data_IF_511710294756
#
_entry.id   IF_511710294756
#
_cell.length_a   1.000
_cell.length_b   1.000
_cell.length_c   1.000
_cell.angle_alpha   90.00
_cell.angle_beta   90.00
_cell.angle_gamma   90.00
#
_symmetry.space_group_name_H-M   'P 1'
#
loop_
_entity.id
_entity.type
_entity.pdbx_description
1 polymer ?
#
# COMPACT_ATOMS: atom_id res chain seq x y z
N UNK A 1 -0.89 1.76 -12.27
CA UNK A 1 -0.04 0.92 -13.38
C UNK A 1 -0.45 1.48 -14.59
N UNK A 2 -1.38 2.41 -14.78
CA UNK A 2 -1.64 3.06 -15.83
C UNK A 2 -0.25 4.17 -16.91
N UNK A 3 0.48 4.57 -15.46
CA UNK A 3 1.60 5.06 -16.15
C UNK A 3 2.53 4.32 -16.67
N UNK A 4 2.88 3.14 -16.48
CA UNK A 4 4.25 2.28 -17.05
C UNK A 4 3.63 1.74 -18.55
N UNK A 5 1.94 1.64 -19.01
CA UNK A 5 1.35 1.26 -19.90
C UNK A 5 1.35 1.96 -20.90
N UNK A 6 0.93 3.46 -20.78
CA UNK A 6 1.18 4.69 -21.25
C UNK A 6 3.00 5.01 -22.25
N UNK A 7 4.04 4.58 -20.82
CA UNK A 7 5.24 4.62 -21.21
C UNK A 7 5.67 3.90 -21.97
N UNK A 8 5.05 2.47 -21.87
CA UNK A 8 5.11 1.18 -22.95
C UNK A 8 5.09 1.64 -24.34
N UNK A 9 3.84 2.09 -24.28
CA UNK A 9 2.86 2.67 -25.91
C UNK A 9 3.58 3.77 -26.33
N UNK A 10 3.98 4.49 -25.61
CA UNK A 10 4.63 5.87 -26.05
C UNK A 10 6.40 5.63 -26.37
N UNK A 11 7.25 4.79 -26.38
CA UNK A 11 8.27 4.04 -26.84
C UNK A 11 7.72 2.94 -27.82
N UNK A 12 6.90 2.43 -28.56
CA UNK A 12 6.16 1.97 -29.67
C UNK A 12 6.22 2.77 -30.70
N UNK A 13 5.75 4.12 -30.36
CA UNK A 13 5.04 5.16 -30.73
C UNK A 13 6.52 5.63 -31.93
N UNK A 14 7.13 6.10 -30.92
CA UNK A 14 8.32 6.35 -31.22
C UNK A 14 9.32 5.49 -31.97
N UNK A 15 9.10 4.33 -31.84
CA UNK A 15 9.99 3.18 -32.32
C UNK A 15 9.47 2.86 -33.94
N UNK A 16 8.32 3.12 -34.18
CA UNK A 16 7.26 4.08 -35.18
C UNK A 16 8.17 4.71 -36.11
N UNK A 17 7.99 6.36 -35.33
CA UNK A 17 8.46 7.64 -36.00
C UNK A 17 9.76 7.50 -36.58
N UNK A 18 11.14 6.69 -35.51
CA UNK A 18 12.07 6.70 -35.71
C UNK A 18 12.35 5.67 -37.48
N UNK A 19 11.93 4.75 -37.68
CA UNK A 19 11.52 3.67 -38.73
C UNK A 19 10.88 4.60 -39.74
N UNK A 20 9.61 5.30 -39.56
CA UNK A 20 9.17 6.03 -40.84
C UNK A 20 10.42 6.94 -41.42
N UNK A 21 10.90 7.95 -40.52
CA UNK A 21 11.85 8.90 -40.41
C UNK A 21 13.05 8.63 -41.08
N UNK A 22 13.37 7.29 -40.85
CA UNK A 22 15.06 7.06 -40.74
C UNK A 22 15.58 7.54 -40.37
N UNK A 23 15.45 7.69 -39.19
CA UNK A 23 16.39 8.32 -37.92
C UNK A 23 17.49 7.42 -37.84
N UNK A 24 18.78 8.02 -37.38
CA UNK A 24 20.27 7.50 -37.49
C UNK A 24 19.65 7.19 -35.92
N UNK A 25 20.61 6.15 -35.17
CA UNK A 25 21.07 6.00 -33.85
C UNK A 25 21.20 6.96 -33.06
N UNK A 26 21.89 7.99 -33.02
CA UNK A 26 22.57 9.05 -32.56
C UNK A 26 22.03 9.75 -33.01
N UNK A 27 20.91 10.14 -33.25
CA UNK A 27 19.72 10.90 -33.31
C UNK A 27 18.41 10.87 -32.69
N UNK A 28 18.21 9.55 -32.40
CA UNK A 28 17.14 8.81 -31.54
C UNK A 28 16.68 9.09 -30.18
N UNK A 29 17.91 9.21 -29.48
CA UNK A 29 17.64 10.52 -28.10
C UNK A 29 17.52 12.21 -28.38
N UNK A 30 17.78 12.69 -28.98
CA UNK A 30 17.71 13.75 -29.11
C UNK A 30 16.28 13.95 -30.11
N UNK A 31 15.74 13.43 -31.04
CA UNK A 31 14.62 13.41 -31.34
C UNK A 31 13.49 13.06 -29.93
N UNK A 32 13.94 12.43 -29.66
CA UNK A 32 12.92 11.56 -28.46
C UNK A 32 12.44 12.72 -27.05
N UNK A 33 13.94 13.07 -26.76
CA UNK A 33 14.19 14.09 -25.70
C UNK A 33 12.76 15.18 -26.20
N UNK A 34 13.11 15.53 -27.79
CA UNK A 34 11.82 16.52 -28.13
C UNK A 34 10.27 16.34 -27.86
N UNK A 35 9.94 15.61 -27.92
CA UNK A 35 8.52 15.06 -27.29
C UNK A 35 8.57 15.05 -26.21
N UNK A 36 9.32 15.17 -24.98
CA UNK A 36 9.18 15.09 -23.88
C UNK A 36 8.38 16.02 -23.33
N UNK A 37 7.39 16.55 -22.26
CA UNK A 37 6.45 17.23 -21.68
C UNK A 37 6.30 17.11 -19.81
N UNK A 38 5.48 17.99 -19.67
CA UNK A 38 5.57 18.10 -18.16
C UNK A 38 6.54 17.38 -17.23
N UNK A 39 6.64 16.17 -16.09
CA UNK A 39 7.04 15.57 -15.68
C UNK A 39 8.30 14.87 -16.42
N UNK A 40 8.06 14.47 -17.36
CA UNK A 40 9.19 13.73 -18.12
C UNK A 40 9.97 14.63 -18.52
N UNK A 41 9.92 15.85 -19.10
CA UNK A 41 11.07 16.55 -19.26
C UNK A 41 11.86 17.53 -18.39
N UNK A 42 10.67 17.80 -17.10
CA UNK A 42 12.05 17.96 -16.13
C UNK A 42 12.68 16.98 -15.22
N UNK A 43 12.34 15.91 -15.60
CA UNK A 43 12.94 14.57 -15.29
C UNK A 43 14.26 14.38 -15.86
N UNK A 44 14.39 14.22 -17.65
CA UNK A 44 15.16 14.44 -18.73
C UNK A 44 16.21 15.68 -18.20
N UNK A 45 15.70 16.64 -17.79
CA UNK A 45 16.39 18.04 -17.95
C UNK A 45 17.70 17.65 -16.24
N UNK A 46 17.15 17.09 -15.36
CA UNK A 46 17.55 16.59 -14.30
C UNK A 46 18.74 15.86 -14.27
N UNK A 47 18.27 14.68 -14.95
CA UNK A 47 19.22 13.39 -15.43
C UNK A 47 20.36 13.67 -16.50
N UNK A 48 20.15 14.83 -17.21
CA UNK A 48 21.30 15.63 -18.12
C UNK A 48 22.27 16.66 -17.27
N UNK A 49 21.18 17.20 -16.03
CA UNK A 49 22.52 17.81 -14.94
C UNK A 49 23.40 17.07 -14.14
N UNK A 50 22.86 15.56 -14.09
CA UNK A 50 23.60 14.77 -13.07
C UNK A 50 24.62 13.87 -14.21
N UNK A 51 25.01 13.58 -15.19
CA UNK A 51 25.38 12.45 -15.69
C UNK A 51 25.94 13.50 -16.93
N UNK A 52 25.60 14.58 -16.81
CA UNK A 52 26.18 15.36 -18.11
C UNK A 52 25.76 15.81 -19.27
N UNK A 53 25.29 16.51 -20.53
CA UNK A 53 25.20 16.41 -21.71
C UNK A 53 26.10 15.26 -22.43
N UNK A 54 27.26 15.34 -22.59
CA UNK A 54 27.69 14.65 -23.54
C UNK A 54 27.65 13.08 -23.00
N UNK A 55 27.07 12.40 -22.10
CA UNK A 55 26.85 11.22 -21.18
C UNK A 55 25.43 10.83 -21.69
N UNK A 56 24.36 12.15 -21.39
CA UNK A 56 23.09 11.60 -21.77
C UNK A 56 22.70 11.46 -23.31
N UNK A 57 23.69 11.84 -23.99
CA UNK A 57 23.32 12.21 -25.42
C UNK A 57 23.73 11.10 -25.73
N UNK A 58 24.90 10.56 -25.57
CA UNK A 58 25.65 9.57 -26.03
C UNK A 58 25.20 8.46 -25.51
N UNK A 59 23.91 8.36 -24.78
CA UNK A 59 23.05 6.82 -24.22
C UNK A 59 22.80 6.54 -25.73
N UNK A 60 22.25 4.90 -25.70
CA UNK A 60 21.64 4.73 -26.56
C UNK A 60 19.87 4.51 -26.37
N UNK A 61 18.99 4.81 -27.09
CA UNK A 61 17.38 4.31 -27.20
C UNK A 61 17.34 3.11 -26.35
N UNK A 62 17.57 1.91 -26.19
CA UNK A 62 17.66 1.10 -25.70
C UNK A 62 17.92 1.15 -23.99
N UNK A 63 18.93 2.25 -23.70
CA UNK A 63 19.97 1.92 -22.43
C UNK A 63 18.35 3.46 -22.03
N UNK A 64 18.10 4.49 -22.75
CA UNK A 64 17.06 5.37 -22.68
C UNK A 64 15.40 4.50 -21.81
N UNK A 65 15.14 3.83 -22.59
CA UNK A 65 14.03 2.73 -22.74
C UNK A 65 14.09 2.29 -20.89
N UNK A 66 15.29 1.44 -20.59
CA UNK A 66 15.24 1.21 -19.32
C UNK A 66 15.42 1.72 -18.13
N UNK A 67 16.23 2.92 -18.68
CA UNK A 67 15.63 4.05 -17.08
C UNK A 67 15.11 4.81 -17.28
N UNK A 68 14.19 4.93 -18.09
CA UNK A 68 12.86 5.82 -17.54
C UNK A 68 12.03 4.82 -17.14
N UNK A 69 11.98 3.05 -17.85
CA UNK A 69 10.78 2.53 -17.00
C UNK A 69 11.58 2.09 -15.78
N UNK A 70 12.46 2.17 -15.39
CA UNK A 70 13.10 2.05 -14.03
C UNK A 70 12.55 3.23 -13.21
N UNK A 71 12.37 4.00 -13.57
CA UNK A 71 12.19 5.43 -13.09
C UNK A 71 10.62 5.48 -12.33
N UNK A 72 10.27 4.76 -14.03
CA UNK A 72 8.58 4.66 -13.53
C UNK A 72 7.94 3.72 -12.68
N UNK A 73 9.05 2.52 -12.06
CA UNK A 73 8.28 2.03 -10.96
C UNK A 73 8.05 2.31 -9.77
N UNK A 74 7.07 1.97 -9.05
CA UNK A 74 7.03 2.26 -7.57
C UNK A 74 7.81 2.67 -6.71
N UNK A 75 8.17 3.75 -5.76
CA UNK A 75 9.64 3.56 -4.92
C UNK A 75 9.87 2.45 -4.58
N UNK A 76 8.77 1.78 -3.87
CA UNK A 76 8.75 0.30 -2.69
C UNK A 76 9.84 -0.69 -3.88
N UNK A 77 9.49 -0.94 -5.16
CA UNK A 77 10.67 -1.79 -5.88
C UNK A 77 11.63 -1.39 -6.53
N UNK A 78 11.45 0.35 -6.38
CA UNK A 78 12.40 1.10 -7.47
C UNK A 78 14.03 0.92 -7.07
N UNK A 79 14.52 1.12 -5.86
CA UNK A 79 15.94 0.66 -5.14
C UNK A 79 16.28 -0.52 -5.51
N UNK A 80 15.70 -1.71 -5.57
CA UNK A 80 16.01 -3.17 -5.78
C UNK A 80 16.01 -3.28 -7.24
N UNK A 81 15.15 -2.62 -8.11
CA UNK A 81 15.07 -2.84 -9.51
C UNK A 81 16.46 -1.94 -10.37
N UNK A 82 16.64 -0.55 -9.76
CA UNK A 82 18.08 -0.43 -9.96
C UNK A 82 19.21 -0.57 -9.50
N UNK A 83 19.36 -1.83 -8.11
CA UNK A 83 20.76 -2.34 -7.86
C UNK A 83 21.01 -3.31 -8.97
N UNK A 84 19.72 -4.40 -9.70
CA UNK A 84 19.35 -5.22 -10.43
C UNK A 84 20.24 -4.83 -11.90
N UNK A 85 20.52 -3.69 -12.19
CA UNK A 85 21.06 -3.30 -13.39
C UNK A 85 20.96 -4.12 -14.62
N UNK A 86 19.61 -3.85 -15.18
CA UNK A 86 19.04 -4.24 -16.22
C UNK A 86 19.69 -4.71 -17.42
N UNK A 87 19.87 -5.43 -18.21
CA UNK A 87 20.49 -5.30 -19.42
C UNK A 87 19.42 -5.07 -20.79
N UNK A 88 18.47 -5.24 -20.52
CA UNK A 88 17.32 -5.09 -21.51
C UNK A 88 16.28 -5.11 -20.60
N UNK A 89 14.83 -4.32 -21.40
CA UNK A 89 13.71 -3.88 -20.86
C UNK A 89 12.91 -5.10 -20.42
N UNK A 90 12.90 -6.04 -21.11
CA UNK A 90 12.22 -7.50 -20.53
C UNK A 90 12.62 -7.89 -19.45
N UNK A 91 13.98 -7.72 -18.92
CA UNK A 91 14.50 -8.14 -17.70
C UNK A 91 14.48 -7.28 -17.11
N UNK A 92 14.11 -5.87 -17.18
CA UNK A 92 13.56 -4.55 -16.06
C UNK A 92 12.29 -5.30 -15.75
N UNK A 93 11.02 -5.35 -17.05
CA UNK A 93 9.87 -6.03 -16.17
C UNK A 93 9.68 -7.29 -15.71
N UNK A 94 10.63 -8.03 -15.85
CA UNK A 94 10.65 -9.55 -15.26
C UNK A 94 10.81 -9.27 -13.42
N UNK A 95 12.04 -8.72 -13.52
CA UNK A 95 12.54 -8.12 -12.07
C UNK A 95 10.92 -7.13 -11.44
N UNK A 96 10.92 -6.42 -11.95
CA UNK A 96 9.84 -5.51 -11.59
C UNK A 96 8.66 -5.99 -11.07
N UNK A 97 8.00 -7.24 -11.66
CA UNK A 97 7.24 -8.28 -11.70
C UNK A 97 7.44 -9.16 -10.48
N UNK A 98 8.19 -9.76 -10.66
CA UNK A 98 9.04 -10.71 -9.19
C UNK A 98 9.28 -10.58 -8.34
N UNK A 99 9.59 -8.84 -7.74
CA UNK A 99 9.55 -7.50 -6.17
C UNK A 99 8.06 -7.79 -6.40
N UNK A 100 7.17 -7.22 -7.52
CA UNK A 100 6.12 -6.99 -6.73
C UNK A 100 5.17 -8.19 -6.40
N UNK A 101 5.19 -9.48 -7.16
CA UNK A 101 4.45 -10.65 -7.05
C UNK A 101 5.27 -11.16 -5.70
N UNK A 102 6.53 -11.03 -4.56
CA UNK A 102 7.07 -11.57 -3.67
C UNK A 102 6.86 -10.48 -2.41
N UNK A 103 6.28 -8.93 -2.85
CA UNK A 103 5.66 -8.29 -1.91
C UNK A 103 4.28 -8.32 -1.60
N UNK A 104 3.59 -8.65 -2.63
CA UNK A 104 2.22 -8.95 -2.33
C UNK A 104 1.65 -10.44 -2.08
N UNK A 105 2.07 -11.86 -1.89
CA UNK A 105 2.47 -12.52 -1.56
C UNK A 105 2.83 -12.31 0.36
N UNK A 106 3.93 -11.48 0.61
CA UNK A 106 4.32 -11.28 1.68
C UNK A 106 3.21 -10.75 2.61
N UNK A 107 2.66 -9.80 1.74
CA UNK A 107 1.34 -8.63 2.39
C UNK A 107 0.04 -9.97 2.55
N UNK A 108 0.04 -10.38 1.60
CA UNK A 108 -1.34 -12.17 1.73
C UNK A 108 -0.82 -12.60 2.93
N UNK A 109 0.10 -12.41 3.43
CA UNK A 109 0.94 -13.75 4.67
C UNK A 109 0.38 -12.88 6.01
N UNK A 110 1.23 -11.54 6.02
CA UNK A 110 0.64 -10.72 7.09
C UNK A 110 -0.90 -10.60 7.46
N UNK A 111 -1.73 -10.60 6.10
CA UNK A 111 -3.09 -10.16 6.57
C UNK A 111 -3.90 -11.57 6.94
N UNK A 112 -3.14 -12.53 6.63
CA UNK A 112 -3.76 -13.98 7.43
C UNK A 112 -3.49 -14.09 8.41
N UNK A 113 -2.35 -13.75 9.10
CA UNK A 113 -1.44 -14.05 10.23
C UNK A 113 -2.45 -13.06 11.22
N UNK A 114 -3.00 -11.67 10.83
CA UNK A 114 -3.02 -10.70 11.62
C UNK A 114 -4.44 -11.52 11.72
N UNK A 115 -5.48 -11.62 10.97
CA UNK A 115 -6.51 -12.63 11.01
C UNK A 115 -6.91 -13.49 11.80
N UNK A 116 -5.45 -14.22 12.27
CA UNK A 116 -5.80 -15.53 12.94
C UNK A 116 -5.57 -14.58 14.28
N UNK A 117 -4.75 -13.86 15.13
CA UNK A 117 -4.59 -13.22 15.64
C UNK A 117 -5.54 -12.58 16.49
N UNK A 118 -6.67 -11.94 15.51
CA UNK A 118 -7.75 -11.35 15.57
C UNK A 118 -8.45 -12.46 16.69
N UNK A 119 -9.16 -13.83 15.64
CA UNK A 119 -9.94 -14.42 15.83
C UNK A 119 -9.41 -14.93 17.29
N UNK A 120 -8.19 -15.24 17.49
CA UNK A 120 -7.83 -16.19 18.80
C UNK A 120 -8.29 -14.87 20.09
N UNK A 121 -8.08 -13.83 19.85
CA UNK A 121 -8.56 -12.29 20.46
C UNK A 121 -9.68 -12.59 21.17
N UNK A 122 -10.67 -12.57 20.23
CA UNK A 122 -12.15 -12.40 20.79
C UNK A 122 -12.60 -13.80 21.02
N UNK A 123 -11.97 -14.82 20.51
CA UNK A 123 -12.71 -16.46 20.91
C UNK A 123 -12.35 -16.44 23.03
N UNK A 124 -10.76 -15.62 23.15
CA UNK A 124 -10.34 -15.59 24.66
C UNK A 124 -11.18 -15.07 25.03
N UNK A 125 -11.91 -13.52 24.81
CA UNK A 125 -12.40 -12.58 25.49
C UNK A 125 -13.47 -12.95 25.86
N UNK A 126 -14.60 -13.63 24.57
CA UNK A 126 -15.78 -14.43 24.71
C UNK A 126 -15.74 -15.43 25.74
N UNK A 127 -14.71 -16.31 25.75
CA UNK A 127 -14.77 -17.63 26.94
C UNK A 127 -14.81 -16.84 28.07
N UNK A 128 -13.49 -15.65 28.38
CA UNK A 128 -13.23 -15.29 29.59
C UNK A 128 -15.02 -14.38 30.13
N UNK A 129 -15.52 -13.55 29.31
CA UNK A 129 -16.64 -13.60 29.24
C UNK A 129 -18.15 -13.89 29.91
N UNK A 130 -18.14 -15.63 29.51
CA UNK A 130 -18.70 -16.43 29.97
C UNK A 130 -18.50 -16.94 31.37
N UNK A 131 -17.15 -17.11 31.42
CA UNK A 131 -16.87 -17.78 32.89
C UNK A 131 -16.98 -16.49 33.94
N UNK A 132 -17.51 -15.25 33.70
CA UNK A 132 -17.36 -14.42 34.50
C UNK A 132 -18.49 -14.26 34.67
N UNK A 133 -19.69 -14.49 33.69
CA UNK A 133 -21.07 -14.39 33.72
C UNK A 133 -21.64 -16.00 34.64
N UNK A 134 -21.08 -16.83 34.41
CA UNK A 134 -21.27 -18.22 35.56
C UNK A 134 -21.10 -17.81 36.50
N UNK A 135 -19.47 -16.85 37.04
CA UNK A 135 -19.33 -16.97 38.44
C UNK A 135 -20.39 -15.88 39.16
N UNK A 136 -21.02 -15.11 38.42
CA UNK A 136 -22.33 -13.97 38.53
C UNK A 136 -23.34 -14.91 38.80
N UNK A 137 -23.90 -15.85 37.91
CA UNK A 137 -25.06 -16.64 37.88
C UNK A 137 -25.05 -17.89 39.40
N UNK A 138 -23.87 -18.39 39.27
CA UNK A 138 -23.98 -19.20 40.96
C UNK A 138 -24.36 -18.25 41.90
N UNK A 139 -23.98 -17.11 42.11
CA UNK A 139 -24.28 -15.92 43.43
C UNK A 139 -25.52 -15.86 43.68
N UNK A 140 -26.53 -15.86 42.53
CA UNK A 140 -28.07 -15.37 42.66
C UNK A 140 -28.87 -16.47 42.89
N UNK A 141 -28.65 -18.27 42.73
CA UNK A 141 -29.42 -19.17 43.01
C UNK A 141 -30.51 -19.03 44.98
N UNK A 142 -30.25 -18.34 45.54
CA UNK A 142 -31.22 -18.65 46.79
C UNK A 142 -32.05 -17.54 47.04
N UNK A 143 -32.61 -16.48 45.99
CA UNK A 143 -33.61 -15.39 46.53
C UNK A 143 -34.39 -16.12 45.62
N UNK A 144 -35.00 -17.42 45.86
CA UNK A 144 -36.76 -17.50 45.71
C UNK A 144 -37.68 -18.89 46.30
N UNK A 145 -37.97 -18.24 47.45
CA UNK A 145 -39.08 -18.95 48.31
C UNK A 145 -40.03 -17.55 48.77
N UNK A 146 -41.27 -18.32 48.49
CA UNK A 146 -43.08 -17.70 48.96
C UNK A 146 -43.09 -16.81 49.86
N UNK A 147 -43.96 -15.96 49.07
CA UNK A 147 -45.50 -15.66 50.02
C UNK A 147 -46.12 -14.43 50.59
N UNK A 148 -46.98 -13.90 50.32
CA UNK A 148 -47.86 -13.53 50.96
C UNK A 148 -47.86 -12.12 51.50
N UNK A 149 -48.97 -11.19 50.93
CA UNK A 149 -49.19 -10.05 50.95
C UNK A 149 -49.48 -8.95 52.11
N UNK A 150 -49.20 -8.02 52.21
CA UNK A 150 -50.35 -6.98 51.96
C UNK A 150 -49.75 -5.31 52.08
N UNK A 151 -50.34 -4.31 52.18
CA UNK A 151 -49.68 -2.43 51.61
C UNK A 151 -49.78 -1.88 52.68
N UNK A 152 -48.65 -0.78 53.04
CA UNK A 152 -49.15 0.37 53.49
C UNK A 152 -47.55 1.48 53.51
N UNK A 153 -48.03 2.17 52.90
CA UNK A 153 -46.65 3.20 52.93
C UNK A 153 -48.01 4.51 53.81
N UNK A 154 -47.32 5.55 54.05
CA UNK A 154 -46.19 6.45 54.49
C UNK A 154 -45.97 6.82 56.01
N UNK A 155 -44.18 6.73 56.27
CA UNK A 155 -44.11 7.26 56.78
C UNK A 155 -42.46 7.91 57.18
N UNK A 156 -42.54 9.50 56.52
CA UNK A 156 -41.42 10.27 56.22
C UNK A 156 -40.66 10.74 57.20
N UNK A 157 -38.71 10.16 57.00
CA UNK A 157 -38.05 10.89 57.80
C UNK A 157 -37.75 11.65 58.64
N UNK A 158 -38.47 12.27 59.38
CA UNK A 158 -37.95 13.55 60.21
C UNK A 158 -36.35 14.09 59.92
N UNK A 159 -36.26 15.27 58.94
CA UNK A 159 -35.20 15.78 58.79
C UNK A 159 -34.36 16.96 60.45
N UNK A 160 -33.45 17.14 60.59
CA UNK A 160 -32.93 17.65 61.62
C UNK A 160 -31.95 18.65 61.03
N UNK A 161 -33.19 19.31 61.09
CA UNK A 161 -32.92 20.60 61.43
C UNK A 161 -34.29 21.97 61.21
N UNK A 162 -35.16 22.58 62.38
CA UNK A 162 -34.44 23.20 63.30
C UNK A 162 -34.81 23.25 64.79
N UNK A 163 -34.35 23.52 65.94
CA UNK A 163 -35.20 23.48 67.24
C UNK A 163 -36.13 24.89 66.62
N UNK A 164 -37.64 24.06 66.83
CA UNK A 164 -38.82 25.38 67.76
C UNK A 164 -39.46 24.58 67.34
#
# INVERSE_FOLDING_TARGET
TEGLVELTQWFEKMETVFRISNCSVENQIKFSTCTLLGSALIWWNSHVITVGPDVAYAMTWESDKIERYVGGVPDVIHKSVVASRPKTMQKAIEMANELMGKMNNTWAECQAENKRKLNDTSRNNQSQQQQQNKRQNTGRAYNERSGEKKPYDPCAPKCHKCNC
#
